data_IF_815571721057
#
_entry.id   IF_815571721057
#
_cell.length_a   1.000
_cell.length_b   1.000
_cell.length_c   1.000
_cell.angle_alpha   90.00
_cell.angle_beta   90.00
_cell.angle_gamma   90.00
#
_symmetry.space_group_name_H-M   'P 1'
#
loop_
_entity.id
_entity.type
_entity.pdbx_description
1 polymer ?
#
# COMPACT_ATOMS: atom_id res chain seq x y z
N UNK A 1 -0.06 -24.61 -8.66
CA UNK A 1 0.31 -23.52 -9.77
C UNK A 1 0.92 -22.46 -9.40
N UNK A 2 2.11 -21.70 -9.88
CA UNK A 2 2.79 -20.23 -10.12
C UNK A 2 2.87 -19.93 -9.10
N UNK A 3 4.45 -20.18 -8.56
CA UNK A 3 4.85 -18.75 -7.15
C UNK A 3 5.67 -18.02 -8.81
N UNK A 4 5.19 -17.37 -8.71
CA UNK A 4 5.28 -15.95 -9.46
C UNK A 4 6.24 -14.97 -8.37
N UNK A 5 7.88 -15.52 -8.36
CA UNK A 5 8.36 -14.42 -8.43
C UNK A 5 8.96 -13.58 -9.19
N UNK A 6 7.40 -12.28 -9.44
CA UNK A 6 7.69 -11.08 -9.83
C UNK A 6 8.49 -10.30 -9.06
N UNK A 7 9.76 -9.78 -9.48
CA UNK A 7 10.28 -8.58 -8.19
C UNK A 7 9.51 -7.44 -8.41
N UNK A 8 7.84 -7.55 -7.36
CA UNK A 8 6.99 -6.44 -6.91
C UNK A 8 7.67 -4.93 -6.02
N UNK A 9 8.03 -4.94 -7.06
CA UNK A 9 8.45 -3.43 -6.42
C UNK A 9 7.39 -2.31 -6.39
N UNK A 10 7.51 -0.95 -5.65
CA UNK A 10 7.03 0.00 -5.72
C UNK A 10 6.56 0.81 -7.23
N UNK A 11 7.69 0.49 -8.23
CA UNK A 11 7.36 0.57 -9.41
C UNK A 11 6.46 -0.11 -10.45
N UNK A 12 6.18 -1.31 -9.56
CA UNK A 12 4.94 -2.38 -10.68
C UNK A 12 3.94 -1.48 -10.34
N UNK A 13 3.55 -0.96 -8.86
CA UNK A 13 1.99 -0.28 -8.56
C UNK A 13 2.04 1.52 -9.22
N UNK A 14 3.45 1.88 -9.31
CA UNK A 14 3.02 3.13 -9.96
C UNK A 14 2.85 3.36 -11.46
N UNK A 15 3.60 2.33 -12.33
CA UNK A 15 3.23 1.72 -13.34
C UNK A 15 1.60 1.50 -13.69
N UNK A 16 0.89 1.06 -12.87
CA UNK A 16 -0.45 0.54 -13.16
C UNK A 16 -1.31 1.68 -12.73
N UNK A 17 -0.65 2.44 -11.69
CA UNK A 17 -1.67 3.94 -11.21
C UNK A 17 -1.30 4.76 -12.12
N UNK A 18 -0.60 4.67 -12.71
CA UNK A 18 -0.06 5.76 -14.00
C UNK A 18 -1.02 5.69 -15.07
N UNK A 19 -1.00 4.24 -15.38
CA UNK A 19 -2.03 3.92 -16.16
C UNK A 19 -3.50 4.11 -16.37
N UNK A 20 -3.82 4.39 -15.28
CA UNK A 20 -5.41 4.10 -14.69
C UNK A 20 -5.41 2.88 -14.84
N UNK A 21 -5.10 1.82 -14.62
CA UNK A 21 -5.27 0.32 -14.63
C UNK A 21 -5.74 0.23 -13.66
N UNK A 22 -7.04 0.22 -13.04
CA UNK A 22 -7.62 -0.30 -11.95
C UNK A 22 -7.78 -1.55 -11.55
N UNK A 23 -7.84 -2.54 -12.28
CA UNK A 23 -7.47 -4.38 -12.10
C UNK A 23 -6.19 -4.31 -11.62
N UNK A 24 -4.98 -3.82 -12.16
CA UNK A 24 -3.75 -4.31 -12.60
C UNK A 24 -2.56 -3.36 -11.13
N UNK A 25 -3.68 -2.28 -10.92
CA UNK A 25 -3.36 -1.68 -9.86
C UNK A 25 -3.36 -2.31 -8.54
N UNK A 26 -4.56 -3.05 -8.33
CA UNK A 26 -5.20 -4.06 -7.03
C UNK A 26 -4.24 -5.28 -7.14
N UNK A 27 -3.78 -5.76 -8.27
CA UNK A 27 -2.84 -6.54 -8.22
C UNK A 27 -1.64 -6.43 -7.23
N UNK A 28 -1.10 -5.33 -8.11
CA UNK A 28 0.30 -5.41 -7.86
C UNK A 28 0.30 -4.41 -6.19
N UNK A 29 -0.49 -3.89 -5.68
CA UNK A 29 -0.38 -2.72 -4.42
C UNK A 29 -1.00 -4.29 -3.33
N UNK A 30 -1.99 -5.04 -3.86
CA UNK A 30 -2.14 -6.26 -2.94
C UNK A 30 -0.37 -7.72 -2.46
N UNK A 31 0.41 -7.47 -4.49
CA UNK A 31 1.25 -8.36 -3.64
C UNK A 31 2.85 -7.25 -3.29
N UNK A 32 2.55 -6.06 -3.45
CA UNK A 32 3.48 -5.28 -2.84
C UNK A 32 3.62 -5.20 -1.51
N UNK A 33 2.23 -5.21 -0.92
CA UNK A 33 1.99 -4.78 0.65
C UNK A 33 2.04 -5.98 1.26
N UNK A 34 1.87 -7.58 0.51
CA UNK A 34 2.18 -9.16 1.27
C UNK A 34 4.21 -8.99 1.39
N UNK A 35 4.87 -8.21 0.27
CA UNK A 35 6.24 -7.90 0.60
C UNK A 35 6.70 -6.95 1.47
N UNK A 36 5.60 -6.29 1.74
CA UNK A 36 6.09 -5.12 3.24
C UNK A 36 6.02 -5.12 4.19
N UNK A 37 4.72 -6.22 4.29
CA UNK A 37 4.25 -6.59 5.61
C UNK A 37 4.37 -7.82 5.79
N UNK A 38 5.72 -8.70 5.82
CA UNK A 38 6.26 -10.18 5.89
C UNK A 38 5.59 -10.48 7.05
N UNK A 39 5.06 -10.01 8.23
CA UNK A 39 5.31 -10.44 9.40
C UNK A 39 3.15 -10.79 9.33
N UNK A 40 2.24 -10.01 8.82
CA UNK A 40 1.20 -9.59 9.42
C UNK A 40 1.05 -9.07 7.66
N UNK A 41 1.07 -9.86 6.52
CA UNK A 41 0.66 -9.32 5.16
C UNK A 41 -1.03 -8.53 4.86
N UNK A 42 -1.48 -7.47 4.88
CA UNK A 42 -2.83 -7.07 4.60
C UNK A 42 -3.15 -8.11 3.53
N UNK A 43 -4.57 -8.46 3.45
CA UNK A 43 -5.10 -9.44 2.95
C UNK A 43 -6.07 -8.79 2.14
N UNK A 44 -6.01 -7.78 1.91
CA UNK A 44 -7.48 -6.95 1.26
C UNK A 44 -6.52 -4.96 1.11
N UNK A 45 -7.46 -4.62 -0.09
CA UNK A 45 -6.95 -2.92 -0.37
C UNK A 45 -7.14 -2.09 1.04
N UNK A 46 -8.36 -2.54 1.54
CA UNK A 46 -8.81 -1.66 3.21
C UNK A 46 -7.89 -2.02 4.15
N UNK A 47 -7.37 -3.36 4.22
CA UNK A 47 -6.41 -3.31 5.09
C UNK A 47 -5.06 -2.59 4.91
N UNK A 48 -4.73 -2.23 3.82
CA UNK A 48 -3.28 -1.45 3.24
C UNK A 48 -3.82 -0.21 3.84
N UNK A 49 -4.80 0.30 3.34
CA UNK A 49 -4.96 1.34 3.57
C UNK A 49 -5.01 2.42 4.94
N UNK A 50 -5.74 1.03 5.81
CA UNK A 50 -5.93 1.45 7.33
C UNK A 50 -4.50 1.33 7.81
N UNK A 51 -3.06 0.54 7.32
CA UNK A 51 -2.13 0.60 7.49
C UNK A 51 -1.07 1.61 7.37
N UNK A 52 -1.57 2.43 6.71
CA UNK A 52 -1.03 3.64 6.36
C UNK A 52 -2.15 4.83 6.64
N UNK A 53 -1.79 6.20 6.31
CA UNK A 53 -2.45 7.20 6.23
C UNK A 53 -4.01 7.36 5.70
N UNK A 54 -4.75 8.07 6.54
CA UNK A 54 -6.23 8.73 6.19
C UNK A 54 -6.51 8.80 4.82
N UNK A 55 -5.24 9.77 3.87
CA UNK A 55 -4.96 10.04 2.16
C UNK A 55 -4.91 9.16 1.76
N UNK A 56 -4.39 7.85 1.77
CA UNK A 56 -4.27 7.02 1.04
C UNK A 56 -5.15 5.74 1.48
N UNK A 57 -5.97 5.58 2.00
CA UNK A 57 -7.05 4.97 2.66
C UNK A 57 -8.21 5.79 1.53
N UNK A 58 -8.37 6.98 1.47
CA UNK A 58 -9.72 7.43 0.58
C UNK A 58 -9.26 6.99 -0.79
N UNK A 59 -7.81 7.28 -1.17
CA UNK A 59 -7.51 6.82 -2.69
C UNK A 59 -7.51 5.37 -3.01
N UNK A 60 -7.73 4.52 -1.92
CA UNK A 60 -8.29 2.72 -1.86
C UNK A 60 -9.30 3.01 -1.75
N UNK A 61 -10.18 3.72 -0.98
CA UNK A 61 -11.77 3.84 -1.65
C UNK A 61 -11.94 3.95 -2.93
N UNK A 62 -11.78 5.12 -3.74
CA UNK A 62 -11.66 5.41 -4.92
C UNK A 62 -11.48 4.05 -5.70
N UNK A 63 -10.14 3.55 -5.69
CA UNK A 63 -9.97 2.40 -6.71
C UNK A 63 -10.89 1.51 -6.27
N UNK A 64 -11.55 0.96 -4.99
CA UNK A 64 -12.60 0.14 -4.99
C UNK A 64 -13.75 0.08 -5.97
N UNK A 65 -13.77 1.85 -5.43
CA UNK A 65 -15.44 2.08 -6.05
C UNK A 65 -15.15 2.14 -7.51
N UNK A 66 -13.72 2.03 -8.14
CA UNK A 66 -13.68 2.27 -9.97
C UNK A 66 -13.97 0.67 -9.85
N UNK A 67 -13.48 0.00 -9.54
CA UNK A 67 -13.17 -2.07 -9.47
C UNK A 67 -14.44 -2.61 -9.11
N UNK A 68 -15.53 -2.08 -8.56
CA UNK A 68 -16.90 -2.58 -7.78
C UNK A 68 -17.90 -1.84 -7.84
N UNK A 69 -17.52 -0.48 -8.40
CA UNK A 69 -18.72 0.64 -8.49
C UNK A 69 -19.70 0.06 -9.59
N UNK A 70 -21.33 0.35 -9.18
CA UNK A 70 -22.13 0.17 -10.58
C UNK A 70 -22.08 1.28 -11.55
N UNK A 71 -20.81 2.21 -11.01
CA UNK A 71 -20.80 3.16 -12.03
C UNK A 71 -19.09 3.30 -12.59
N UNK A 72 -18.98 2.93 -13.72
CA UNK A 72 -17.27 2.74 -13.77
C UNK A 72 -16.95 4.46 -13.98
N UNK A 73 -16.31 5.32 -12.53
CA UNK A 73 -15.78 6.25 -12.57
C UNK A 73 -14.59 6.27 -13.05
N UNK A 74 -14.46 7.56 -13.78
CA UNK A 74 -12.80 7.72 -14.14
C UNK A 74 -11.76 7.61 -12.90
N UNK A 75 -11.11 7.00 -12.97
CA UNK A 75 -10.33 6.63 -11.69
C UNK A 75 -8.96 6.94 -12.62
N UNK A 76 -8.71 8.08 -11.73
CA UNK A 76 -7.09 8.61 -11.38
C UNK A 76 -6.06 8.15 -10.63
N UNK A 77 -5.60 6.75 -11.14
CA UNK A 77 -4.60 6.19 -10.19
C UNK A 77 -3.18 7.38 -9.66
N UNK A 78 -3.41 8.07 -10.29
CA UNK A 78 -2.05 9.10 -9.80
C UNK A 78 -2.07 9.96 -8.44
N UNK A 79 -3.17 9.68 -8.13
CA UNK A 79 -3.16 10.75 -6.60
C UNK A 79 -3.13 9.09 -5.49
N UNK A 80 -3.59 7.54 -5.77
CA UNK A 80 -3.47 6.91 -5.31
C UNK A 80 -2.00 6.42 -5.00
N UNK A 81 -0.86 6.81 -6.25
CA UNK A 81 0.43 7.04 -5.87
C UNK A 81 1.06 7.63 -5.72
N UNK A 82 0.68 8.80 -5.72
CA UNK A 82 1.04 9.88 -4.70
C UNK A 82 1.34 10.29 -3.07
N UNK A 83 -0.04 9.29 -2.47
CA UNK A 83 -0.72 9.40 -1.03
C UNK A 83 0.27 7.98 -0.88
N UNK A 84 0.40 7.09 -1.44
CA UNK A 84 1.11 6.20 -1.23
C UNK A 84 2.72 5.60 -1.19
N UNK A 85 3.03 6.54 -2.43
CA UNK A 85 4.50 6.71 -2.20
C UNK A 85 5.27 7.97 -1.01
N UNK A 86 4.13 8.60 -0.80
CA UNK A 86 4.25 10.18 0.90
C UNK A 86 4.55 8.82 2.28
N UNK A 87 3.20 8.30 2.11
CA UNK A 87 2.85 7.07 2.97
C UNK A 87 3.98 6.51 3.48
N UNK A 88 4.85 5.56 2.75
CA UNK A 88 5.80 4.39 2.46
C UNK A 88 6.67 5.59 3.00
N UNK A 89 7.81 6.81 2.16
CA UNK A 89 8.54 7.46 2.33
C UNK A 89 8.32 7.64 4.29
N UNK A 90 7.36 8.24 4.70
CA UNK A 90 6.87 8.71 6.20
C UNK A 90 7.27 7.33 6.45
N UNK A 91 6.59 6.55 6.31
CA UNK A 91 6.59 5.10 7.31
C UNK A 91 8.47 4.63 7.70
N UNK A 92 8.82 5.19 6.64
CA UNK A 92 10.71 4.64 6.38
C UNK A 92 11.22 5.91 7.34
N UNK A 93 11.18 6.94 7.88
CA UNK A 93 11.51 8.07 8.22
C UNK A 93 11.39 8.38 9.38
N UNK A 94 10.18 7.60 10.34
CA UNK A 94 9.41 7.33 11.25
C UNK A 94 10.10 6.36 12.33
N UNK A 95 11.48 5.48 12.41
CA UNK A 95 11.61 4.34 13.28
C UNK A 95 10.84 4.44 14.27
N UNK A 96 9.83 3.37 14.89
CA UNK A 96 9.31 3.30 15.96
C UNK A 96 10.23 3.45 16.84
N UNK A 97 9.31 4.53 17.55
CA UNK A 97 10.54 4.75 19.25
C UNK A 97 10.29 3.13 19.51
N UNK A 98 11.50 2.58 19.48
CA UNK A 98 11.90 1.69 20.43
C UNK A 98 12.00 1.70 21.86
N UNK A 99 11.14 1.55 22.48
CA UNK A 99 11.25 1.81 23.82
C UNK A 99 12.01 1.24 24.16
N UNK A 100 13.39 2.43 24.38
CA UNK A 100 14.77 2.18 25.58
C UNK A 100 13.94 1.94 26.83
N UNK A 101 13.05 2.71 27.11
CA UNK A 101 12.54 2.02 28.39
C UNK A 101 12.72 0.03 28.28
N UNK A 102 14.05 -0.07 28.94
CA UNK A 102 15.03 -1.42 29.54
C UNK A 102 16.01 -1.64 28.91
N UNK A 103 16.89 -0.48 29.34
CA UNK A 103 18.48 -0.86 28.98
C UNK A 103 19.00 0.00 30.24
N UNK A 104 18.68 0.43 31.31
CA UNK A 104 19.27 1.42 32.17
C UNK A 104 18.61 0.97 33.74
N UNK A 105 19.02 -1.20 34.19
CA UNK A 105 18.89 -1.26 35.15
C UNK A 105 19.88 -2.23 35.32
N UNK A 106 21.18 -1.92 35.43
CA UNK A 106 22.50 -2.73 36.08
C UNK A 106 22.44 -2.07 37.61
N UNK A 107 22.41 -3.23 38.62
CA UNK A 107 23.38 -3.37 39.66
C UNK A 107 24.77 -3.85 39.31
#
# INVERSE_FOLDING_TARGET
>A
MGHHRGNTSLTAVKKACLNNDSPLSKTELLKWANAYWHEQPPTSLADIGHRLDEVTQQEIAKLNQALYGITQKEWLGSGLWQSLSAAVKSAHNNPPKRNEALASLYP
#
